data_IF_364611673086
#
_entry.id   IF_364611673086
#
_cell.length_a   1.000
_cell.length_b   1.000
_cell.length_c   1.000
_cell.angle_alpha   90.00
_cell.angle_beta   90.00
_cell.angle_gamma   90.00
#
_symmetry.space_group_name_H-M   'P 1'
#
loop_
_entity.id
_entity.type
_entity.pdbx_description
1 polymer ?
#
# COMPACT_ATOMS: atom_id res chain seq x y z
N UNK A 1 14.29 -16.31 -5.31
CA UNK A 1 13.29 -15.71 -4.52
C UNK A 1 14.57 -14.72 -3.73
N UNK A 2 15.24 -13.65 -4.54
CA UNK A 2 15.69 -12.60 -3.45
C UNK A 2 14.92 -11.66 -3.49
N UNK A 3 14.09 -11.56 -2.24
CA UNK A 3 13.07 -10.63 -2.19
C UNK A 3 14.37 -9.31 -1.54
N UNK A 4 14.44 -8.54 -2.12
CA UNK A 4 15.51 -6.97 -2.42
C UNK A 4 14.36 -6.18 -1.39
N UNK A 5 14.35 -5.61 -0.14
CA UNK A 5 13.66 -5.12 0.68
C UNK A 5 14.26 -3.15 0.06
N UNK A 6 15.02 -3.08 -0.50
CA UNK A 6 15.92 -1.50 -0.69
C UNK A 6 15.06 -1.52 -1.69
N UNK A 7 14.71 -2.13 -2.59
CA UNK A 7 13.79 -1.91 -3.87
C UNK A 7 12.65 -1.46 -3.40
N UNK A 8 12.01 -1.62 -2.52
CA UNK A 8 10.48 -1.39 -2.13
C UNK A 8 10.55 0.36 -1.59
N UNK A 9 11.70 0.33 -0.27
CA UNK A 9 11.89 1.81 -0.26
C UNK A 9 11.75 3.16 -0.91
N UNK A 10 11.72 2.75 -2.66
CA UNK A 10 12.45 4.04 -3.37
C UNK A 10 11.18 4.35 -4.36
N UNK A 11 10.05 3.42 -3.71
CA UNK A 11 8.80 3.73 -4.71
C UNK A 11 8.21 5.02 -4.99
N UNK A 12 7.98 5.80 -5.54
CA UNK A 12 7.09 6.86 -5.37
C UNK A 12 5.86 7.13 -5.02
N UNK A 13 5.12 8.21 -4.77
CA UNK A 13 3.87 8.57 -4.11
C UNK A 13 2.68 7.89 -5.39
N UNK A 14 1.78 6.74 -4.92
CA UNK A 14 0.87 6.45 -5.57
C UNK A 14 1.09 5.20 -6.63
N UNK A 15 2.49 4.30 -6.26
CA UNK A 15 2.56 2.92 -6.42
C UNK A 15 2.04 2.16 -5.19
N UNK A 16 1.21 0.43 -5.78
CA UNK A 16 1.46 -0.41 -5.20
C UNK A 16 1.83 -1.71 -5.61
N UNK A 17 3.25 -2.02 -4.50
CA UNK A 17 3.60 -3.11 -4.82
C UNK A 17 3.04 -4.77 -4.52
N UNK A 18 2.70 -5.03 -5.85
CA UNK A 18 2.04 -6.42 -5.90
C UNK A 18 2.72 -7.64 -5.29
N UNK A 19 1.57 -8.41 -4.47
CA UNK A 19 2.30 -9.56 -3.63
C UNK A 19 2.75 -11.20 -4.29
N UNK A 20 3.10 -10.75 -6.39
CA UNK A 20 3.58 -11.48 -7.44
C UNK A 20 4.88 -10.67 -7.85
N UNK A 21 5.53 -11.47 -8.33
CA UNK A 21 6.30 -11.30 -9.16
C UNK A 21 6.13 -11.42 -10.55
N UNK A 22 6.97 -10.67 -11.44
CA UNK A 22 7.48 -10.78 -13.14
C UNK A 22 7.62 -11.88 -13.26
N UNK A 23 7.44 -12.84 -14.69
CA UNK A 23 8.38 -13.79 -15.07
C UNK A 23 9.72 -14.01 -14.71
N UNK A 24 9.86 -13.13 -14.80
CA UNK A 24 11.37 -12.38 -14.81
C UNK A 24 12.07 -12.39 -13.59
N UNK A 25 11.24 -12.20 -12.33
CA UNK A 25 11.11 -12.42 -10.90
C UNK A 25 11.45 -10.72 -10.44
N UNK A 26 11.12 -10.11 -11.48
CA UNK A 26 11.41 -8.60 -10.80
C UNK A 26 10.02 -8.57 -10.13
N UNK A 27 10.11 -7.40 -8.91
CA UNK A 27 8.55 -6.94 -7.85
C UNK A 27 7.89 -5.55 -8.91
N UNK A 28 6.54 -6.29 -9.56
CA UNK A 28 5.71 -5.37 -10.04
C UNK A 28 5.01 -4.59 -9.44
N UNK A 29 4.80 -3.60 -10.00
CA UNK A 29 3.97 -2.27 -9.38
C UNK A 29 2.60 -2.07 -10.06
N UNK A 30 1.72 -1.12 -9.43
CA UNK A 30 0.56 -1.08 -9.94
C UNK A 30 0.46 0.82 -9.38
N UNK A 31 0.02 1.21 -10.50
CA UNK A 31 -0.54 2.79 -10.30
C UNK A 31 -1.81 2.78 -9.89
N UNK A 32 -1.88 3.76 -8.93
CA UNK A 32 -3.08 3.45 -8.09
C UNK A 32 -3.39 5.17 -8.23
N UNK A 33 -4.66 5.54 -8.46
CA UNK A 33 -4.92 7.21 -8.92
C UNK A 33 -5.88 7.61 -7.54
N UNK A 34 -5.78 6.79 -6.51
CA UNK A 34 -6.51 7.09 -5.27
C UNK A 34 -7.93 5.93 -5.55
N UNK A 35 -8.35 5.58 -6.37
CA UNK A 35 -9.54 4.22 -6.87
C UNK A 35 -8.69 2.65 -6.57
N UNK A 36 -9.08 1.97 -5.91
CA UNK A 36 -8.77 0.40 -5.86
C UNK A 36 -9.86 0.08 -7.08
N UNK A 37 -9.05 -0.26 -7.64
CA UNK A 37 -9.45 -0.97 -9.39
C UNK A 37 -9.41 -2.98 -8.98
N UNK A 38 -10.26 -3.40 -10.25
CA UNK A 38 -10.11 -4.46 -10.15
C UNK A 38 -8.69 -5.70 -9.84
N UNK A 39 -7.93 -5.12 -10.37
CA UNK A 39 -6.33 -5.64 -9.82
C UNK A 39 -5.68 -5.42 -8.43
N UNK A 40 -6.27 -4.33 -7.41
CA UNK A 40 -6.25 -3.98 -6.62
C UNK A 40 -7.01 -4.81 -5.37
N UNK A 41 -8.04 -5.44 -5.49
CA UNK A 41 -8.98 -6.63 -5.06
C UNK A 41 -7.97 -7.38 -5.51
N UNK A 42 -7.72 -7.80 -6.69
CA UNK A 42 -6.65 -9.42 -6.81
C UNK A 42 -5.75 -9.37 -5.90
N UNK A 43 -4.86 -8.08 -5.82
CA UNK A 43 -4.01 -7.65 -5.31
C UNK A 43 -3.98 -8.69 -3.42
N UNK A 44 -5.11 -7.75 -2.72
CA UNK A 44 -6.15 -8.46 -1.52
C UNK A 44 -6.18 -9.32 -1.32
N UNK A 45 -6.82 -10.00 -2.08
CA UNK A 45 -6.96 -11.53 -2.17
C UNK A 45 -5.51 -12.39 -2.07
N UNK A 46 -4.47 -12.13 -2.78
CA UNK A 46 -3.66 -12.53 -2.82
C UNK A 46 -2.98 -12.69 -2.05
N UNK A 47 -2.59 -11.35 -1.55
CA UNK A 47 -2.00 -11.13 0.12
C UNK A 47 -2.78 -11.94 0.96
N UNK A 48 -3.92 -11.55 1.09
CA UNK A 48 -4.95 -12.68 2.35
C UNK A 48 -3.97 -14.25 2.06
N UNK A 49 -4.67 -14.74 1.10
CA UNK A 49 -4.03 -16.14 0.47
C UNK A 49 -2.10 -16.44 1.50
N UNK A 50 -1.61 -15.40 0.47
CA UNK A 50 0.21 -15.82 1.16
C UNK A 50 0.46 -15.70 2.77
N UNK A 51 -0.45 -15.14 3.55
CA UNK A 51 -0.77 -15.05 4.75
C UNK A 51 -1.30 -16.10 5.58
N UNK A 52 -2.04 -16.70 4.89
CA UNK A 52 -3.01 -18.08 5.28
C UNK A 52 -1.88 -19.04 5.00
N UNK A 53 -1.15 -19.04 4.23
CA UNK A 53 -0.01 -20.09 3.82
C UNK A 53 0.91 -19.93 4.72
N UNK A 54 1.37 -18.79 5.00
CA UNK A 54 2.44 -18.46 6.27
C UNK A 54 1.47 -18.98 7.38
N UNK A 55 0.78 -19.37 8.02
CA UNK A 55 0.41 -19.26 9.11
C UNK A 55 0.00 -20.93 9.06
N UNK A 56 -0.36 -21.55 7.89
CA UNK A 56 -0.33 -23.14 7.55
C UNK A 56 1.12 -24.00 8.05
N UNK A 57 1.94 -22.97 7.03
CA UNK A 57 3.76 -23.40 7.11
C UNK A 57 3.94 -23.46 8.23
N UNK A 58 3.68 -22.10 9.19
CA UNK A 58 4.21 -22.03 10.51
C UNK A 58 4.06 -22.98 11.63
N UNK A 59 2.60 -23.42 11.77
CA UNK A 59 2.10 -24.96 12.16
C UNK A 59 2.80 -26.19 12.09
N UNK A 60 3.00 -26.29 11.02
CA UNK A 60 3.76 -27.66 10.06
C UNK A 60 5.16 -27.43 10.82
N UNK A 61 5.76 -26.05 10.61
CA UNK A 61 7.19 -26.37 10.89
C UNK A 61 7.03 -26.39 12.22
N UNK A 62 6.29 -26.11 13.11
CA UNK A 62 6.25 -26.78 14.69
C UNK A 62 5.69 -27.54 15.34
N UNK A 63 5.44 -28.40 14.06
CA UNK A 63 4.95 -29.74 14.65
C UNK A 63 5.98 -30.61 14.24
N UNK A 64 7.09 -30.16 12.84
CA UNK A 64 8.33 -30.82 12.66
C UNK A 64 9.79 -30.84 13.96
N UNK A 65 9.59 -29.21 14.59
CA UNK A 65 10.41 -29.11 15.30
C UNK A 65 9.68 -30.12 16.63
N UNK A 66 8.61 -29.80 17.17
CA UNK A 66 8.39 -30.77 17.88
C UNK A 66 8.40 -32.46 18.17
N UNK A 67 8.21 -32.80 16.79
CA UNK A 67 8.78 -34.50 16.45
C UNK A 67 10.28 -34.36 16.84
N UNK A 68 10.61 -34.87 17.66
CA UNK A 68 12.39 -35.43 18.48
C UNK A 68 12.47 -36.68 17.29
N UNK A 69 11.85 -36.89 16.55
CA UNK A 69 12.23 -38.24 15.73
C UNK A 69 12.40 -37.80 14.20
N UNK A 70 12.17 -36.21 14.16
CA UNK A 70 12.30 -35.87 12.96
C UNK A 70 13.86 -35.82 12.02
N UNK A 71 13.84 -36.69 11.08
CA UNK A 71 14.90 -36.34 10.35
C UNK A 71 15.55 -35.22 9.57
N UNK A 72 16.76 -34.84 9.44
CA UNK A 72 17.51 -34.16 8.63
C UNK A 72 16.36 -33.44 7.74
N UNK A 73 16.26 -34.14 6.34
CA UNK A 73 14.81 -34.25 5.35
C UNK A 73 13.83 -33.69 5.91
N UNK A 74 13.09 -33.72 6.98
CA UNK A 74 12.03 -32.80 7.10
C UNK A 74 11.87 -31.88 7.98
N UNK A 75 13.34 -31.52 8.55
CA UNK A 75 13.88 -30.35 8.90
C UNK A 75 14.14 -29.38 7.92
N UNK A 76 14.88 -30.00 6.66
CA UNK A 76 15.25 -29.00 5.99
C UNK A 76 13.88 -28.47 4.82
N UNK A 77 13.16 -29.96 4.94
CA UNK A 77 12.29 -29.17 3.84
C UNK A 77 11.36 -28.55 4.74
N UNK A 78 10.75 -28.32 5.89
CA UNK A 78 9.75 -27.10 6.98
C UNK A 78 10.79 -25.84 6.71
N UNK A 79 12.08 -25.80 7.10
CA UNK A 79 12.95 -24.78 6.53
C UNK A 79 12.70 -24.17 5.72
N UNK A 80 12.87 -24.68 4.26
CA UNK A 80 12.85 -24.21 2.58
C UNK A 80 11.35 -23.54 3.18
N UNK A 81 10.20 -24.03 3.15
CA UNK A 81 8.76 -23.85 3.30
C UNK A 81 8.51 -22.49 4.13
N UNK A 82 9.75 -22.49 5.47
CA UNK A 82 8.95 -21.40 6.44
C UNK A 82 9.84 -19.59 5.77
N UNK A 83 11.13 -20.67 5.13
CA UNK A 83 11.88 -19.13 4.30
C UNK A 83 11.26 -18.65 3.24
N UNK A 84 10.74 -19.74 2.56
CA UNK A 84 9.76 -19.47 1.63
C UNK A 84 8.56 -18.06 1.60
N UNK A 85 8.11 -18.72 2.37
CA UNK A 85 6.66 -17.57 3.25
C UNK A 85 7.26 -16.41 4.26
N UNK A 86 8.03 -16.58 4.44
CA UNK A 86 8.49 -15.39 5.01
C UNK A 86 8.80 -14.11 4.42
N UNK A 87 9.26 -15.22 2.84
CA UNK A 87 9.90 -13.80 1.94
C UNK A 87 8.64 -12.86 1.59
N UNK A 88 7.68 -14.24 1.17
CA UNK A 88 6.22 -13.38 0.80
C UNK A 88 5.62 -12.66 1.93
N UNK A 89 5.60 -12.89 2.83
CA UNK A 89 4.84 -12.15 4.34
C UNK A 89 6.04 -10.43 4.67
N UNK A 90 6.98 -10.96 4.38
CA UNK A 90 7.69 -9.52 4.32
C UNK A 90 7.45 -8.42 2.79
N UNK A 91 7.12 -8.90 1.74
CA UNK A 91 6.33 -8.65 0.48
C UNK A 91 5.40 -7.44 1.02
N UNK A 92 4.37 -8.62 1.71
CA UNK A 92 3.20 -8.20 1.96
C UNK A 92 2.96 -6.97 2.88
N UNK A 93 3.79 -7.18 4.01
CA UNK A 93 4.06 -6.75 5.09
C UNK A 93 4.53 -4.87 4.57
N UNK A 94 5.58 -4.91 3.38
CA UNK A 94 5.71 -3.50 2.84
C UNK A 94 5.31 -3.19 1.70
N UNK A 95 4.27 -3.87 0.76
CA UNK A 95 3.36 -3.38 0.45
C UNK A 95 2.17 -2.93 0.90
N UNK A 96 1.65 -2.99 2.12
CA UNK A 96 0.84 -2.42 3.16
C UNK A 96 1.24 -1.36 3.91
N UNK A 97 2.53 -1.31 4.09
CA UNK A 97 3.14 -0.41 4.84
C UNK A 97 3.00 0.60 3.78
N UNK A 98 3.36 0.69 2.32
CA UNK A 98 3.91 1.89 1.86
C UNK A 98 2.30 2.26 1.12
N UNK A 99 1.12 1.86 1.67
CA UNK A 99 0.02 2.48 1.48
C UNK A 99 -0.63 3.23 2.78
N UNK A 100 0.56 3.14 4.04
CA UNK A 100 -0.50 4.07 5.07
C UNK A 100 0.16 5.28 4.76
N UNK A 101 -0.49 6.34 5.24
CA UNK A 101 -0.60 8.15 5.12
C UNK A 101 0.56 8.42 5.78
N UNK A 102 1.50 9.02 4.93
CA UNK A 102 2.66 9.63 5.98
C UNK A 102 2.26 10.89 6.69
N UNK A 103 2.80 10.85 8.34
CA UNK A 103 2.63 11.77 9.15
C UNK A 103 2.36 13.28 8.39
N UNK A 104 3.59 13.20 6.97
CA UNK A 104 4.12 14.92 7.13
C UNK A 104 2.88 15.05 5.98
N UNK A 105 2.01 14.25 5.32
CA UNK A 105 0.68 14.59 4.22
C UNK A 105 -0.52 15.27 4.99
N UNK A 106 -0.73 15.46 6.11
CA UNK A 106 -2.17 16.40 7.04
C UNK A 106 -1.95 17.82 7.12
N UNK A 107 -0.78 18.05 6.78
CA UNK A 107 -0.81 19.92 7.23
C UNK A 107 -1.10 20.57 5.97
N UNK A 108 -1.69 20.25 4.83
CA UNK A 108 -2.15 21.03 3.31
C UNK A 108 -3.49 21.26 3.21
N UNK A 109 -4.58 20.87 4.45
CA UNK A 109 -5.83 21.37 4.30
C UNK A 109 -6.42 21.80 5.58
N UNK A 110 -5.39 23.12 5.99
CA UNK A 110 -6.06 24.66 6.64
C UNK A 110 -5.16 25.81 6.50
N UNK A 111 -5.45 26.31 5.07
CA UNK A 111 -4.67 27.47 5.30
C UNK A 111 -6.26 28.72 4.12
N UNK A 112 -7.13 28.41 4.83
CA UNK A 112 -8.57 29.73 4.45
C UNK A 112 -7.88 30.54 5.34
N UNK A 113 -6.74 31.54 4.22
CA UNK A 113 -7.08 32.89 4.86
C UNK A 113 -7.68 34.26 3.94
N UNK A 114 -8.73 34.07 4.55
CA UNK A 114 -9.83 35.06 4.38
C UNK A 114 -9.04 36.61 4.34
N UNK A 115 -8.90 36.86 2.95
CA UNK A 115 -8.51 38.48 2.80
C UNK A 115 -9.58 39.53 2.71
N UNK A 116 -9.81 40.62 3.58
CA UNK A 116 -10.26 41.53 3.51
C UNK A 116 -9.15 42.71 2.99
N UNK A 117 -9.34 42.95 2.06
CA UNK A 117 -8.44 44.63 1.30
C UNK A 117 -9.81 45.01 0.74
N UNK A 118 -9.52 46.20 1.45
CA UNK A 118 -10.22 47.96 0.61
C UNK A 118 -10.20 48.54 -0.64
N UNK A 119 -11.20 48.38 -1.46
CA UNK A 119 -11.34 49.40 -2.47
C UNK A 119 -11.84 50.49 -2.65
N UNK A 120 -12.06 51.55 -1.57
CA UNK A 120 -13.02 52.55 -1.87
C UNK A 120 -13.12 53.15 -3.10
N UNK A 121 -14.06 53.96 -3.26
CA UNK A 121 -14.07 55.03 -4.34
C UNK A 121 -14.38 55.48 -5.63
N UNK A 122 -15.73 55.48 -6.24
CA UNK A 122 -16.15 55.76 -8.21
C UNK A 122 -17.20 55.60 -8.10
N UNK A 123 -17.90 56.94 -7.25
CA UNK A 123 -19.09 58.06 -8.23
C UNK A 123 -20.61 57.00 -8.79
N UNK A 124 -21.80 57.60 -7.93
CA UNK A 124 -22.71 57.10 -8.22
C UNK A 124 -23.61 58.79 -8.26
N UNK A 125 -24.32 58.39 -10.06
CA UNK A 125 -26.27 59.17 -9.73
C UNK A 125 -27.00 58.33 -9.48
N UNK A 126 -27.90 58.43 -8.40
CA UNK A 126 -28.82 57.94 -8.35
C UNK A 126 -30.43 57.97 -9.12
N UNK A 127 -30.70 57.01 -9.75
CA UNK A 127 -32.65 56.46 -9.73
C UNK A 127 -32.81 56.78 -11.35
N UNK A 128 -34.01 56.56 -11.77
CA UNK A 128 -34.96 55.27 -10.94
C UNK A 128 -35.46 54.04 -12.30
N UNK A 129 -35.90 53.33 -11.48
CA UNK A 129 -37.27 52.61 -11.41
C UNK A 129 -38.02 52.61 -13.07
N UNK A 130 -38.49 51.52 -13.52
CA UNK A 130 -39.45 50.65 -14.61
C UNK A 130 -39.22 51.24 -15.87
N UNK A 131 -38.96 50.05 -16.72
CA UNK A 131 -40.64 49.84 -17.72
C UNK A 131 -39.71 48.60 -18.72
N UNK A 132 -40.21 47.90 -18.94
CA UNK A 132 -41.37 46.70 -20.20
C UNK A 132 -40.14 46.01 -20.98
N UNK A 133 -40.08 44.83 -21.02
CA UNK A 133 -39.97 43.73 -22.12
C UNK A 133 -40.05 42.33 -21.83
#
# INVERSE_FOLDING_TARGET
MSYDRNAVTTIGPGLRLLPWESDTGKPCFLSTNGTSGALARIADEIEADQLRDGADVLTGAQAVLDDRKAGEYALRLALRAATQCLGDVLRVADSRGARLPQPDDAQDADDSVDDPDDGADGDGPRCPVEACG
#
